data_IF_603444213492
#
_entry.id   IF_603444213492
#
_cell.length_a   1.000
_cell.length_b   1.000
_cell.length_c   1.000
_cell.angle_alpha   90.00
_cell.angle_beta   90.00
_cell.angle_gamma   90.00
#
_symmetry.space_group_name_H-M   'P 1'
#
loop_
_entity.id
_entity.type
_entity.pdbx_description
1 polymer ?
#
# COMPACT_ATOMS: atom_id res chain seq x y z
N UNK A 1 -22.13 -28.62 0.19
CA UNK A 1 -20.63 -28.83 0.61
C UNK A 1 -19.88 -28.82 -0.38
N UNK A 2 -18.40 -27.94 -0.58
CA UNK A 2 -17.62 -27.69 -1.38
C UNK A 2 -16.47 -28.47 -1.53
N UNK A 3 -16.94 -29.42 -2.83
CA UNK A 3 -15.62 -30.07 -3.02
C UNK A 3 -14.38 -30.07 -2.43
N UNK A 4 -13.56 -30.96 -1.93
CA UNK A 4 -12.38 -30.75 -1.63
C UNK A 4 -11.54 -30.67 -2.99
N UNK A 5 -11.39 -31.14 -4.17
CA UNK A 5 -10.92 -30.92 -5.70
C UNK A 5 -11.22 -28.91 -5.60
N UNK A 6 -12.51 -28.29 -5.48
CA UNK A 6 -12.86 -26.99 -5.43
C UNK A 6 -12.12 -26.13 -4.55
N UNK A 7 -11.73 -26.51 -3.55
CA UNK A 7 -10.79 -25.71 -2.67
C UNK A 7 -9.18 -25.83 -2.92
N UNK A 8 -9.20 -26.89 -3.44
CA UNK A 8 -7.63 -27.16 -3.54
C UNK A 8 -6.83 -26.40 -4.95
N UNK A 9 -7.78 -26.86 -5.87
CA UNK A 9 -7.92 -25.65 -7.13
C UNK A 9 -7.67 -24.38 -7.17
N UNK A 10 -8.76 -23.49 -6.19
CA UNK A 10 -8.62 -22.17 -5.73
C UNK A 10 -7.66 -21.62 -4.78
N UNK A 11 -6.57 -22.79 -4.30
CA UNK A 11 -6.13 -22.76 -3.38
C UNK A 11 -4.24 -22.37 -4.11
N UNK A 12 -4.57 -23.15 -5.36
CA UNK A 12 -3.55 -23.10 -6.59
C UNK A 12 -2.96 -22.00 -7.35
N UNK A 13 -4.33 -22.02 -7.49
CA UNK A 13 -4.50 -20.53 -8.26
C UNK A 13 -4.04 -19.40 -7.78
N UNK A 14 -4.52 -19.10 -6.20
CA UNK A 14 -3.98 -18.09 -5.74
C UNK A 14 -2.55 -17.72 -5.10
N UNK A 15 -2.30 -19.25 -4.75
CA UNK A 15 -0.69 -19.03 -5.00
C UNK A 15 -0.04 -18.70 -5.75
N UNK A 16 0.09 -18.96 -6.78
CA UNK A 16 0.81 -19.17 -8.43
C UNK A 16 0.67 -17.87 -8.67
N UNK A 17 -0.58 -16.85 -8.28
CA UNK A 17 -0.71 -15.63 -8.23
C UNK A 17 -0.18 -14.71 -7.50
N UNK A 18 0.17 -15.39 -6.13
CA UNK A 18 0.87 -14.60 -4.99
C UNK A 18 2.50 -14.42 -5.40
N UNK A 19 3.34 -15.66 -5.81
CA UNK A 19 4.50 -16.12 -6.71
C UNK A 19 4.78 -15.07 -7.79
N UNK A 20 4.14 -14.49 -9.29
CA UNK A 20 3.87 -14.03 -9.50
C UNK A 20 4.15 -12.56 -9.36
N UNK A 21 3.39 -12.19 -8.43
CA UNK A 21 3.35 -10.86 -7.87
C UNK A 21 4.73 -10.61 -6.68
N UNK A 22 5.20 -11.04 -6.50
CA UNK A 22 6.27 -11.42 -5.78
C UNK A 22 7.82 -10.57 -6.69
N UNK A 23 7.94 -11.81 -7.72
CA UNK A 23 8.07 -11.52 -8.19
C UNK A 23 8.64 -10.33 -8.97
N UNK A 24 6.83 -9.72 -9.64
CA UNK A 24 6.92 -8.96 -10.22
C UNK A 24 7.64 -7.34 -9.48
N UNK A 25 7.39 -7.21 -8.12
CA UNK A 25 7.72 -6.79 -7.06
C UNK A 25 9.29 -6.44 -7.09
N UNK A 26 9.90 -7.55 -7.00
CA UNK A 26 11.17 -8.04 -6.91
C UNK A 26 12.64 -7.01 -7.15
N UNK A 27 12.07 -6.19 -8.13
CA UNK A 27 13.09 -5.51 -9.29
C UNK A 27 12.93 -4.06 -9.12
N UNK A 28 11.62 -3.78 -8.75
CA UNK A 28 10.80 -2.80 -8.47
C UNK A 28 11.64 -1.95 -7.24
N UNK A 29 12.01 -0.62 -7.80
CA UNK A 29 12.83 0.34 -7.15
C UNK A 29 12.11 1.87 -7.07
N UNK A 30 11.84 2.74 -5.94
CA UNK A 30 11.23 3.97 -5.69
C UNK A 30 12.40 4.67 -5.84
N UNK A 31 11.49 5.82 -6.62
CA UNK A 31 12.82 7.54 -6.91
C UNK A 31 12.24 8.00 -5.90
N UNK A 32 12.75 8.61 -4.60
CA UNK A 32 12.34 9.75 -3.90
C UNK A 32 12.42 10.72 -4.49
N UNK A 33 11.41 12.08 -3.58
CA UNK A 33 11.81 13.32 -4.41
C UNK A 33 12.82 14.09 -4.31
N UNK A 34 14.00 13.53 -3.41
CA UNK A 34 15.35 14.15 -3.43
C UNK A 34 16.00 13.26 -4.78
N UNK A 35 15.68 12.62 -5.44
CA UNK A 35 16.06 11.67 -6.84
C UNK A 35 17.20 10.65 -5.99
N UNK A 36 16.70 10.21 -4.38
CA UNK A 36 17.37 8.92 -3.94
C UNK A 36 16.82 7.87 -4.73
N UNK A 37 17.01 6.30 -5.10
CA UNK A 37 16.42 5.22 -5.46
C UNK A 37 16.89 4.94 -4.32
N UNK A 38 15.63 3.33 -3.54
CA UNK A 38 15.32 2.93 -3.16
C UNK A 38 14.68 1.48 -3.38
N UNK A 39 15.21 0.35 -2.70
CA UNK A 39 14.09 -0.83 -3.45
C UNK A 39 12.83 -0.39 -2.39
N UNK A 40 11.65 -1.61 -3.22
CA UNK A 40 10.34 -1.59 -2.90
C UNK A 40 10.70 -1.96 -1.86
N UNK A 41 9.39 -1.74 -0.96
CA UNK A 41 9.31 -1.83 0.23
C UNK A 41 7.84 -1.94 0.68
N UNK A 42 6.89 -2.68 0.90
CA UNK A 42 5.37 -2.61 1.21
C UNK A 42 4.97 -2.16 2.31
N UNK A 43 5.59 -2.45 3.17
CA UNK A 43 5.74 -2.62 4.83
C UNK A 43 5.70 -0.60 4.95
N UNK A 44 6.42 0.02 4.02
CA UNK A 44 6.50 1.43 4.65
C UNK A 44 5.29 1.91 3.97
N UNK A 45 4.37 1.58 3.14
CA UNK A 45 2.80 1.80 2.89
C UNK A 45 2.13 1.95 3.90
N UNK A 46 1.66 0.25 4.59
CA UNK A 46 1.25 -0.15 5.76
C UNK A 46 1.33 0.99 6.96
N UNK A 47 2.99 0.88 7.02
CA UNK A 47 2.99 1.70 7.97
C UNK A 47 2.58 3.27 7.74
N UNK A 48 2.90 4.05 6.85
CA UNK A 48 2.29 5.35 6.04
C UNK A 48 0.60 5.44 6.65
N UNK A 49 -0.17 4.02 6.22
CA UNK A 49 -1.43 4.09 6.33
C UNK A 49 -1.87 3.94 7.81
N UNK A 50 -1.23 2.96 8.35
CA UNK A 50 -1.65 3.25 9.75
C UNK A 50 -1.33 3.96 10.34
N UNK A 51 -0.12 4.42 10.72
CA UNK A 51 0.02 5.87 11.16
C UNK A 51 -1.35 7.07 10.84
N UNK A 52 -1.55 7.23 9.81
CA UNK A 52 -2.49 7.98 9.16
C UNK A 52 -4.11 8.16 9.99
N UNK A 53 -4.25 6.15 9.98
CA UNK A 53 -5.41 5.81 10.42
C UNK A 53 -5.66 6.28 12.04
N UNK A 54 -4.40 5.97 12.64
CA UNK A 54 -4.12 5.24 14.40
C UNK A 54 -4.13 6.86 14.93
N UNK A 55 -3.72 7.91 14.10
CA UNK A 55 -3.66 9.32 14.35
C UNK A 55 -4.85 10.12 14.22
N UNK A 56 -5.92 9.73 13.44
CA UNK A 56 -7.26 10.46 13.15
C UNK A 56 -7.81 9.53 13.65
N UNK A 57 -8.93 9.38 12.18
CA UNK A 57 -10.49 8.19 13.10
C UNK A 57 -10.12 7.02 13.64
N UNK A 58 -9.62 6.41 13.50
CA UNK A 58 -9.38 5.26 14.09
C UNK A 58 -7.94 5.21 15.90
N UNK A 59 -7.74 6.26 16.36
CA UNK A 59 -7.00 6.54 17.27
C UNK A 59 -7.67 5.25 18.38
N UNK A 60 -8.86 5.05 18.49
CA UNK A 60 -8.98 3.95 19.99
C UNK A 60 -8.74 2.96 19.58
N UNK A 61 -9.03 2.48 18.23
CA UNK A 61 -9.38 1.36 17.07
C UNK A 61 -8.08 0.82 16.37
N UNK A 62 -6.53 0.77 16.87
CA UNK A 62 -5.50 0.10 16.61
C UNK A 62 -5.69 -1.44 15.32
N UNK A 63 -6.68 -2.34 15.79
CA UNK A 63 -6.90 -3.69 15.30
C UNK A 63 -7.82 -2.91 13.68
N UNK A 64 -8.63 -2.00 14.19
CA UNK A 64 -9.12 -1.40 12.64
C UNK A 64 -8.21 -0.56 11.51
N UNK A 65 -7.70 0.35 12.40
CA UNK A 65 -6.34 0.88 11.69
C UNK A 65 -5.50 -0.25 10.99
N UNK A 66 -4.83 -1.04 11.35
CA UNK A 66 -4.25 -2.30 10.89
C UNK A 66 -4.82 -2.89 9.91
N UNK A 67 -5.78 -2.97 9.73
CA UNK A 67 -7.01 -3.93 8.91
C UNK A 67 -6.81 -2.98 7.49
N UNK A 68 -6.97 -1.56 7.63
CA UNK A 68 -7.35 -0.52 6.62
C UNK A 68 -5.99 -0.57 5.78
N UNK A 69 -4.66 -0.85 6.81
CA UNK A 69 -3.98 -0.13 6.39
C UNK A 69 -3.06 -1.89 5.63
N UNK A 70 -3.29 -2.89 5.99
CA UNK A 70 -2.85 -4.38 5.26
C UNK A 70 -3.62 -4.08 3.87
N UNK A 71 -5.32 -3.78 3.93
CA UNK A 71 -6.21 -4.07 2.66
C UNK A 71 -5.11 -2.70 1.70
N UNK A 72 -5.19 -1.52 1.77
CA UNK A 72 -4.68 -0.58 1.10
C UNK A 72 -3.42 -0.90 0.55
N UNK A 73 -2.33 -2.07 1.70
CA UNK A 73 -1.25 -1.70 0.99
C UNK A 73 -0.99 -2.87 -0.28
N UNK A 74 -2.17 -3.83 0.25
CA UNK A 74 -2.42 -4.67 -0.76
C UNK A 74 -2.64 -4.95 -2.14
N UNK A 75 -3.60 -3.74 -2.14
CA UNK A 75 -3.95 -3.22 -3.42
C UNK A 75 -3.45 -2.04 -4.09
N UNK A 76 -2.50 -1.28 -3.29
CA UNK A 76 -1.56 -0.62 -4.07
C UNK A 76 -0.50 -1.53 -4.65
N UNK A 77 -0.13 -2.74 -3.80
CA UNK A 77 1.09 -3.79 -4.69
C UNK A 77 0.78 -4.04 -5.14
N UNK A 78 -0.57 -4.73 -5.91
CA UNK A 78 -1.04 -5.41 -6.85
C UNK A 78 -1.24 -4.47 -8.13
N UNK A 79 -1.24 -3.17 -8.17
CA UNK A 79 -1.18 -2.03 -8.87
C UNK A 79 0.38 -1.01 -9.44
N UNK A 80 1.08 -1.94 -8.69
CA UNK A 80 2.33 -1.42 -8.71
C UNK A 80 3.04 -2.87 -9.48
N UNK A 81 2.69 -3.64 -9.19
CA UNK A 81 3.20 -4.71 -9.54
C UNK A 81 2.99 -4.80 -11.40
N UNK A 82 2.09 -4.56 -11.62
CA UNK A 82 1.23 -4.71 -13.17
C UNK A 82 1.54 -3.38 -13.74
N UNK A 83 2.45 -2.17 -13.39
CA UNK A 83 3.74 -1.35 -13.87
C UNK A 83 4.48 -1.87 -14.50
N UNK A 84 4.83 -1.59 -15.93
CA UNK A 84 5.68 -2.25 -16.75
C UNK A 84 6.91 -1.87 -16.06
N UNK A 85 6.91 -0.83 -15.86
CA UNK A 85 8.78 0.28 -15.34
C UNK A 85 8.77 -0.03 -13.76
N UNK A 86 10.39 -0.49 -13.82
CA UNK A 86 10.53 -0.95 -12.56
C UNK A 86 11.04 0.10 -11.75
N UNK A 87 11.48 1.52 -11.93
CA UNK A 87 11.55 2.43 -11.13
C UNK A 87 10.07 3.43 -11.16
N UNK A 88 9.85 3.47 -10.35
CA UNK A 88 8.76 4.17 -9.13
C UNK A 88 8.56 5.35 -8.76
N UNK A 89 8.14 6.68 -9.07
CA UNK A 89 8.11 7.73 -8.36
C UNK A 89 7.81 7.89 -6.98
N UNK A 90 8.11 7.70 -5.99
CA UNK A 90 6.99 7.93 -4.54
C UNK A 90 6.08 8.57 -4.60
N UNK A 91 5.66 9.70 -5.59
CA UNK A 91 4.57 10.78 -5.58
C UNK A 91 3.12 9.54 -6.53
N UNK A 92 3.82 8.79 -7.30
CA UNK A 92 3.21 7.54 -8.10
C UNK A 92 2.10 6.93 -6.97
N UNK A 93 2.67 6.35 -6.07
CA UNK A 93 2.72 5.49 -5.41
C UNK A 93 1.90 6.15 -4.03
N UNK A 94 1.92 7.44 -3.41
CA UNK A 94 1.22 8.41 -2.68
C UNK A 94 -0.27 8.24 -3.24
N UNK A 95 -0.36 9.08 -4.74
CA UNK A 95 -1.41 8.94 -5.31
C UNK A 95 -2.56 7.95 -5.05
N UNK A 96 -1.79 6.75 -5.72
CA UNK A 96 -2.08 5.24 -5.40
C UNK A 96 -2.81 4.97 -4.27
N UNK A 97 -2.15 5.37 -2.81
CA UNK A 97 -2.63 5.56 -1.51
C UNK A 97 -4.12 5.92 -1.24
N UNK A 98 -4.09 7.24 -1.70
CA UNK A 98 -4.48 8.12 -1.37
C UNK A 98 -5.95 8.22 -2.38
N UNK A 99 -5.69 7.26 -3.18
CA UNK A 99 -7.15 6.40 -4.50
C UNK A 99 -7.91 5.63 -3.50
N UNK A 100 -7.27 4.40 -3.61
CA UNK A 100 -7.37 3.68 -2.17
C UNK A 100 -8.12 3.85 -1.40
N UNK A 101 -7.79 4.83 -0.52
CA UNK A 101 -8.28 5.11 0.58
C UNK A 101 -9.67 6.22 0.44
N UNK A 102 -10.07 6.72 -0.50
CA UNK A 102 -10.67 7.83 -0.91
C UNK A 102 -11.84 6.44 -0.96
N UNK A 103 -12.05 5.34 -1.96
CA UNK A 103 -12.77 4.54 -2.03
C UNK A 103 -12.69 3.30 -0.90
N UNK A 104 -12.14 3.03 0.07
CA UNK A 104 -12.35 2.60 1.27
C UNK A 104 -13.09 3.39 2.36
N UNK A 105 -12.29 4.51 2.94
CA UNK A 105 -12.46 5.42 3.76
C UNK A 105 -11.80 6.96 3.41
N UNK A 106 -12.73 7.77 3.00
CA UNK A 106 -12.55 9.54 2.73
C UNK A 106 -11.88 9.95 4.25
N UNK A 107 -12.55 9.60 4.84
CA UNK A 107 -11.80 10.20 6.90
C UNK A 107 -10.40 10.13 6.71
N UNK A 108 -9.83 8.39 6.34
CA UNK A 108 -8.58 8.10 6.42
C UNK A 108 -7.90 8.58 5.30
N UNK A 109 -8.67 8.70 4.24
CA UNK A 109 -7.85 9.29 3.23
C UNK A 109 -7.55 10.68 3.65
N UNK A 110 -8.37 12.02 4.06
CA UNK A 110 -7.93 13.05 4.52
C UNK A 110 -6.70 12.94 5.42
N UNK A 111 -6.82 11.80 6.49
CA UNK A 111 -5.61 12.00 7.75
C UNK A 111 -4.34 11.91 6.98
N UNK A 112 -4.43 10.92 5.98
CA UNK A 112 -3.26 11.06 5.53
C UNK A 112 -2.75 11.92 4.52
N UNK A 113 -3.53 12.50 3.72
CA UNK A 113 -3.05 13.62 2.91
C UNK A 113 -2.53 14.88 3.99
N UNK A 114 -3.18 15.32 5.00
CA UNK A 114 -2.47 16.31 6.72
C UNK A 114 -1.28 15.60 7.05
N UNK A 115 -1.52 14.02 7.09
CA UNK A 115 -0.09 13.36 7.60
C UNK A 115 1.19 13.74 6.59
N UNK A 116 0.57 13.39 5.25
CA UNK A 116 1.66 14.28 3.76
C UNK A 116 2.24 15.21 4.05
N UNK A 117 1.24 16.13 3.66
CA UNK A 117 1.61 17.85 4.01
C UNK A 117 2.20 18.44 5.69
N UNK A 118 2.43 17.66 6.82
CA UNK A 118 2.62 17.70 7.78
C UNK A 118 4.73 17.27 7.30
N UNK A 119 4.60 16.16 7.32
CA UNK A 119 6.09 15.60 6.57
C UNK A 119 6.58 16.53 5.75
N UNK A 120 6.23 16.74 4.84
CA UNK A 120 6.31 17.93 3.44
C UNK A 120 7.01 19.14 4.35
N UNK A 121 6.15 19.68 4.89
CA UNK A 121 6.45 21.05 5.59
C UNK A 121 7.96 20.96 6.27
N UNK A 122 8.15 19.61 7.06
CA UNK A 122 9.18 19.45 7.95
C UNK A 122 10.32 19.45 7.33
N UNK A 123 9.90 19.19 6.10
CA UNK A 123 11.77 18.37 5.38
C UNK A 123 12.00 19.37 4.60
N UNK A 124 11.27 20.78 4.56
CA UNK A 124 12.00 21.58 3.88
C UNK A 124 11.97 23.09 5.14
N UNK A 125 12.52 23.02 6.05
CA UNK A 125 12.74 23.19 7.50
C UNK A 125 14.08 22.68 8.50
#
# INVERSE_FOLDING_TARGET
MISKNSLELRTQDTAHKGEDMEAKLLNKVVIKRNGRVVDWDSFRIQTAVFKAAINGKYKDKPLHANMIANNVAKVVEKVIAEIPFDKIEIDTIQNQVVNQLNDFDKEVAKDFLEYKVKQEINRKH
#
